data_IF_803047633839
#
_entry.id   IF_803047633839
#
_cell.length_a   1.000
_cell.length_b   1.000
_cell.length_c   1.000
_cell.angle_alpha   90.00
_cell.angle_beta   90.00
_cell.angle_gamma   90.00
#
_symmetry.space_group_name_H-M   'P 1'
#
loop_
_entity.id
_entity.type
_entity.pdbx_description
1 polymer ?
#
# COMPACT_ATOMS: atom_id res chain seq x y z
N UNK A 1 -17.14 7.29 16.58
CA UNK A 1 -16.45 8.34 17.77
C UNK A 1 -16.31 9.01 18.38
N UNK A 2 -16.29 9.99 17.33
CA UNK A 2 -16.38 11.70 17.42
C UNK A 2 -17.73 12.19 17.52
N UNK A 3 -19.06 11.74 17.56
CA UNK A 3 -20.30 11.73 18.06
C UNK A 3 -20.89 12.18 16.46
N UNK A 4 -19.99 12.33 15.43
CA UNK A 4 -20.90 12.55 14.03
C UNK A 4 -21.95 11.08 13.73
N UNK A 5 -23.04 11.65 12.65
CA UNK A 5 -24.27 9.78 12.55
C UNK A 5 -23.16 9.93 11.24
N UNK A 6 -22.65 8.84 10.58
CA UNK A 6 -22.13 8.29 9.27
C UNK A 6 -22.87 7.22 8.44
N UNK A 7 -23.13 7.74 7.37
CA UNK A 7 -23.61 6.38 6.08
C UNK A 7 -22.30 6.50 5.24
N UNK A 8 -21.66 4.61 5.35
CA UNK A 8 -20.92 4.41 4.54
C UNK A 8 -21.15 3.91 3.38
N UNK A 9 -20.81 3.48 1.89
CA UNK A 9 -21.49 3.01 0.83
C UNK A 9 -19.70 2.42 0.08
N UNK A 10 -19.82 1.58 -0.49
CA UNK A 10 -19.02 0.37 -1.49
C UNK A 10 -19.69 -0.31 -2.12
N UNK A 11 -19.36 0.08 -3.16
CA UNK A 11 -19.96 -0.74 -4.85
C UNK A 11 -19.46 -2.22 -4.84
N UNK A 12 -18.91 -2.77 -3.59
CA UNK A 12 -18.26 -4.01 -3.46
C UNK A 12 -19.05 -4.43 -2.28
N UNK A 13 -18.44 -5.76 -1.78
CA UNK A 13 -18.54 -6.07 -0.43
C UNK A 13 -17.26 -6.05 0.47
N UNK A 14 -16.55 -5.26 0.95
CA UNK A 14 -15.07 -5.17 1.81
C UNK A 14 -14.99 -6.31 2.64
N UNK A 15 -13.85 -6.79 2.71
CA UNK A 15 -12.54 -6.68 2.01
C UNK A 15 -12.77 -7.64 0.73
N UNK A 16 -12.45 -6.92 -0.14
CA UNK A 16 -12.54 -7.05 -1.45
C UNK A 16 -11.42 -6.98 -2.40
N UNK A 17 -10.76 -8.08 -3.49
CA UNK A 17 -10.06 -7.59 -4.35
C UNK A 17 -10.12 -6.84 -5.52
N UNK A 18 -10.77 -5.72 -5.57
CA UNK A 18 -11.39 -5.31 -6.81
C UNK A 18 -10.57 -3.51 -6.81
N UNK A 19 -10.48 -3.14 -5.40
CA UNK A 19 -9.31 -2.37 -5.53
C UNK A 19 -7.90 -2.02 -5.16
N UNK A 20 -7.33 -1.27 -4.35
CA UNK A 20 -5.57 -1.70 -4.42
C UNK A 20 -5.33 -1.98 -2.68
N UNK A 21 -6.33 -2.47 -1.73
CA UNK A 21 -5.94 -2.60 -0.62
C UNK A 21 -6.65 -4.24 0.07
N UNK A 22 -5.74 -4.30 -0.45
CA UNK A 22 -5.72 -6.00 -0.30
C UNK A 22 -4.30 -6.80 -0.91
N UNK A 23 -4.37 -7.86 -0.51
CA UNK A 23 -3.43 -8.82 -0.57
C UNK A 23 -2.58 -9.21 -0.18
N UNK A 24 -2.72 -9.25 1.60
CA UNK A 24 -2.80 -10.48 2.73
C UNK A 24 -1.62 -9.30 3.01
N UNK A 25 -0.55 -8.84 2.52
CA UNK A 25 0.14 -7.76 3.58
C UNK A 25 0.51 -6.36 2.22
N UNK A 26 0.71 -5.14 2.99
CA UNK A 26 1.28 -3.82 2.12
C UNK A 26 2.97 -3.24 2.70
N UNK A 27 3.70 -3.04 2.53
CA UNK A 27 4.82 -2.12 2.92
C UNK A 27 4.24 -1.00 3.60
N UNK A 28 4.71 -0.85 4.76
CA UNK A 28 5.06 0.61 5.45
C UNK A 28 6.36 0.77 5.98
N UNK A 29 6.97 1.97 5.66
CA UNK A 29 7.86 3.03 6.32
C UNK A 29 7.82 3.74 6.82
N UNK A 30 8.72 4.61 7.77
CA UNK A 30 8.64 5.75 8.11
C UNK A 30 9.48 6.58 7.47
N UNK A 31 11.00 6.19 7.19
CA UNK A 31 11.69 7.23 6.30
C UNK A 31 10.98 7.18 4.57
N UNK A 32 10.85 8.47 4.44
CA UNK A 32 10.19 7.94 2.83
C UNK A 32 10.57 8.84 1.70
N UNK A 33 11.53 7.82 0.60
CA UNK A 33 12.60 8.42 -0.31
C UNK A 33 11.64 9.51 -0.96
N UNK A 34 10.27 9.59 -1.03
CA UNK A 34 9.46 10.84 -1.83
C UNK A 34 9.13 12.08 -1.84
N UNK A 35 9.65 11.95 -0.02
CA UNK A 35 9.79 13.17 0.67
C UNK A 35 9.14 13.46 1.89
N UNK A 36 9.84 14.23 2.88
CA UNK A 36 9.86 14.02 4.39
C UNK A 36 8.12 14.71 4.99
N UNK A 37 7.71 15.39 3.99
CA UNK A 37 6.61 15.98 4.65
C UNK A 37 5.65 15.01 4.83
N UNK A 38 5.46 13.64 4.09
CA UNK A 38 4.80 13.05 4.77
C UNK A 38 4.99 11.92 5.97
N UNK A 39 5.59 12.56 6.53
CA UNK A 39 6.81 11.73 7.66
C UNK A 39 5.71 11.84 9.56
N UNK A 40 5.21 13.34 9.36
CA UNK A 40 3.78 13.74 10.02
C UNK A 40 3.37 12.42 10.09
N UNK A 41 2.70 12.27 9.09
CA UNK A 41 1.33 11.61 8.21
C UNK A 41 1.50 9.69 9.00
N UNK A 42 2.72 9.56 8.52
CA UNK A 42 3.23 8.17 8.78
C UNK A 42 3.03 7.93 10.33
N UNK A 43 3.98 8.92 10.97
CA UNK A 43 4.12 8.62 12.28
C UNK A 43 2.80 8.22 13.11
N UNK A 44 1.65 9.25 12.68
CA UNK A 44 0.50 8.88 13.36
C UNK A 44 -0.21 7.72 12.95
N UNK A 45 -0.46 7.29 11.21
CA UNK A 45 -0.59 6.02 10.87
C UNK A 45 -0.22 4.82 11.92
N UNK A 46 1.03 4.67 12.29
CA UNK A 46 1.77 3.95 12.97
C UNK A 46 1.19 3.65 14.27
N UNK A 47 0.75 4.86 14.75
CA UNK A 47 0.02 4.67 16.21
C UNK A 47 -1.17 4.73 16.10
N UNK A 48 -1.83 4.85 15.35
CA UNK A 48 -3.30 3.85 14.48
C UNK A 48 -3.05 2.84 14.31
N UNK A 49 -1.97 2.30 13.94
CA UNK A 49 -2.19 0.66 13.63
C UNK A 49 -1.57 0.03 14.80
N UNK A 50 -0.92 0.42 15.77
CA UNK A 50 -0.72 -0.14 16.98
C UNK A 50 -1.97 -0.07 17.94
N UNK A 51 -2.76 0.89 18.05
CA UNK A 51 -3.73 1.05 18.75
C UNK A 51 -5.02 0.09 18.49
N UNK A 52 -4.90 0.06 16.78
CA UNK A 52 -5.99 -0.75 16.42
C UNK A 52 -5.91 -2.40 16.66
N UNK A 53 -4.49 -2.68 16.48
CA UNK A 53 -3.89 -3.79 17.42
C UNK A 53 -3.83 -3.98 18.56
N UNK A 54 -3.84 -3.39 19.28
CA UNK A 54 -3.48 -3.45 20.64
C UNK A 54 -5.49 -3.88 21.64
N UNK A 55 -6.16 -3.46 20.94
CA UNK A 55 -7.48 -3.33 21.03
C UNK A 55 -8.08 -4.64 20.28
N UNK A 56 -7.85 -4.83 19.25
CA UNK A 56 -8.54 -6.06 18.67
C UNK A 56 -7.76 -7.95 18.71
N UNK A 57 -6.38 -8.01 19.63
CA UNK A 57 -5.72 -9.13 19.06
C UNK A 57 -5.03 -9.65 17.88
N UNK A 58 -5.80 -8.62 17.19
CA UNK A 58 -5.08 -9.10 15.56
C UNK A 58 -3.35 -8.42 15.28
N UNK A 59 -3.09 -9.29 13.92
CA UNK A 59 -1.91 -8.90 13.84
C UNK A 59 -2.38 -7.62 12.44
N UNK A 60 -2.30 -6.17 12.85
CA UNK A 60 -2.74 -5.20 11.99
C UNK A 60 -1.26 -4.76 11.27
N UNK A 61 0.16 -4.73 11.87
CA UNK A 61 1.37 -4.13 11.74
C UNK A 61 1.84 -5.02 12.22
N UNK A 62 3.26 -5.29 11.04
CA UNK A 62 4.88 -6.15 11.79
C UNK A 62 5.55 -5.53 11.33
N UNK A 63 6.50 -4.86 12.13
CA UNK A 63 8.17 -4.36 12.52
C UNK A 63 8.59 -5.60 11.59
N UNK A 64 9.65 -5.81 10.28
CA UNK A 64 10.25 -6.55 9.96
C UNK A 64 12.02 -5.88 9.38
N UNK A 65 11.65 -4.78 9.09
CA UNK A 65 12.69 -3.63 8.67
C UNK A 65 11.86 -3.23 6.97
N UNK A 66 12.91 -2.21 6.43
CA UNK A 66 12.40 -1.73 5.21
C UNK A 66 13.76 -1.45 4.68
N UNK A 67 14.30 -2.37 3.85
CA UNK A 67 16.00 -1.94 2.81
C UNK A 67 15.53 -1.67 1.42
N UNK A 68 16.09 -0.65 1.36
CA UNK A 68 16.12 -0.26 0.09
C UNK A 68 17.65 -0.45 -0.27
N UNK A 69 18.23 -0.58 -1.49
CA UNK A 69 19.08 -1.11 -2.12
C UNK A 69 19.16 -0.34 -3.65
N UNK A 70 20.63 0.11 -3.68
CA UNK A 70 20.78 0.77 -4.69
C UNK A 70 21.98 1.16 -5.20
N UNK A 71 22.30 1.78 -6.33
CA UNK A 71 23.57 2.53 -6.25
C UNK A 71 24.39 3.68 -5.40
N UNK A 72 25.11 3.95 -4.97
CA UNK A 72 25.52 4.41 -4.06
C UNK A 72 25.35 5.70 -4.68
N UNK A 73 24.53 6.90 -3.69
CA UNK A 73 23.89 8.50 -4.24
C UNK A 73 22.54 8.50 -4.63
N UNK A 74 21.99 7.44 -5.31
CA UNK A 74 21.11 7.57 -5.73
C UNK A 74 19.91 7.98 -5.26
N UNK A 75 19.14 8.78 -5.60
CA UNK A 75 18.07 9.48 -5.42
C UNK A 75 17.29 9.01 -4.51
N UNK A 76 16.94 7.46 -4.31
CA UNK A 76 15.99 6.75 -3.52
C UNK A 76 16.44 6.96 -2.35
N UNK A 77 18.26 6.54 -2.72
CA UNK A 77 18.85 6.89 -0.75
C UNK A 77 19.28 7.84 -0.02
N UNK A 78 19.49 9.13 -0.57
CA UNK A 78 19.49 9.95 -0.29
C UNK A 78 17.86 10.86 0.25
N UNK A 79 16.82 10.30 -0.22
CA UNK A 79 15.49 10.52 -0.28
C UNK A 79 15.16 10.33 1.54
N UNK A 80 15.92 8.88 1.38
CA UNK A 80 15.33 8.03 2.38
C UNK A 80 16.38 8.64 3.90
N UNK A 81 17.62 9.02 3.87
CA UNK A 81 18.44 10.03 4.46
C UNK A 81 18.25 10.73 4.89
N UNK A 82 17.90 11.73 3.99
CA UNK A 82 17.49 12.86 4.27
C UNK A 82 15.97 12.90 5.40
N UNK A 83 15.07 12.22 4.51
CA UNK A 83 13.60 11.76 5.83
C UNK A 83 13.95 12.13 7.54
N UNK A 84 14.60 10.99 7.05
CA UNK A 84 15.43 10.78 8.40
C UNK A 84 15.98 11.87 9.13
N UNK A 85 17.26 12.32 8.84
CA UNK A 85 17.58 13.53 9.50
C UNK A 85 16.62 14.64 9.69
N UNK A 86 15.77 14.83 8.77
CA UNK A 86 14.63 15.80 9.14
C UNK A 86 13.66 15.67 10.31
N UNK A 87 12.85 14.11 10.65
CA UNK A 87 12.12 13.32 11.28
C UNK A 87 12.95 12.60 12.38
N UNK A 88 14.11 12.53 12.51
CA UNK A 88 15.15 11.56 13.70
C UNK A 88 13.97 10.38 13.61
N UNK A 89 14.10 9.76 12.19
CA UNK A 89 13.62 8.13 11.56
C UNK A 89 15.06 7.51 11.65
N UNK A 90 15.02 6.46 12.57
CA UNK A 90 15.76 5.62 12.43
C UNK A 90 16.06 4.59 11.66
N UNK A 91 17.87 5.10 10.99
CA UNK A 91 17.66 3.73 9.67
C UNK A 91 19.04 3.62 9.79
N UNK A 92 19.54 2.23 9.31
CA UNK A 92 20.87 2.18 9.39
C UNK A 92 21.47 2.12 7.62
N UNK A 93 22.68 2.65 7.60
CA UNK A 93 23.45 2.90 6.24
C UNK A 93 24.17 1.69 6.18
N UNK A 94 23.91 0.74 5.72
CA UNK A 94 24.67 -0.38 5.16
C UNK A 94 25.36 -0.46 3.55
N UNK A 95 27.11 -0.94 3.84
CA UNK A 95 27.51 -1.48 2.22
C UNK A 95 27.33 -2.67 1.99
N UNK A 96 27.37 -3.20 0.81
CA UNK A 96 26.65 -4.51 -0.06
C UNK A 96 27.78 -5.23 0.85
N UNK A 97 28.16 -5.35 1.57
CA UNK A 97 29.00 -6.75 2.55
C UNK A 97 28.06 -6.75 3.90
N UNK A 98 28.08 -5.96 4.78
CA UNK A 98 26.86 -5.72 5.00
C UNK A 98 25.52 -6.44 5.12
N UNK A 99 25.05 -5.79 3.82
CA UNK A 99 23.83 -6.48 3.56
C UNK A 99 24.48 -8.20 3.42
N UNK A 100 25.37 -8.60 2.16
CA UNK A 100 25.47 -10.22 2.12
C UNK A 100 25.85 -10.62 3.43
N UNK A 101 26.58 -9.83 4.15
CA UNK A 101 26.74 -10.95 5.44
C UNK A 101 25.59 -11.08 6.76
N UNK A 102 24.75 -9.66 6.53
CA UNK A 102 23.21 -9.96 7.29
C UNK A 102 22.31 -11.18 6.84
N UNK A 103 21.99 -10.93 5.95
CA UNK A 103 20.82 -12.06 4.87
C UNK A 103 21.44 -12.77 3.73
N UNK A 104 21.20 -13.70 3.55
CA UNK A 104 21.67 -14.71 2.60
C UNK A 104 21.05 -14.76 0.96
N UNK A 105 19.88 -14.12 1.39
CA UNK A 105 19.20 -14.21 -0.03
C UNK A 105 19.30 -12.74 -0.76
N UNK A 106 20.10 -12.14 -0.70
CA UNK A 106 20.87 -10.28 -0.94
C UNK A 106 22.26 -10.95 -1.86
N UNK A 107 22.45 -10.46 -2.87
CA UNK A 107 23.76 -10.24 -3.51
C UNK A 107 24.31 -9.37 -3.99
N UNK A 108 24.23 -7.28 -3.38
CA UNK A 108 24.33 -7.08 -3.85
C UNK A 108 25.65 -6.60 -4.85
N UNK A 109 25.84 -5.63 -5.99
CA UNK A 109 27.48 -5.84 -6.68
C UNK A 109 28.21 -4.67 -5.63
N UNK A 110 29.22 -4.31 -5.81
CA UNK A 110 30.23 -3.49 -4.79
C UNK A 110 29.92 -2.17 -4.72
N UNK A 111 29.16 -1.65 -6.03
CA UNK A 111 28.97 0.02 -5.46
C UNK A 111 27.33 -0.10 -5.11
N UNK A 112 27.11 -0.78 -5.20
CA UNK A 112 25.39 -0.76 -4.26
C UNK A 112 25.76 -0.37 -2.49
N UNK A 113 24.95 0.45 -1.71
CA UNK A 113 24.92 0.91 -1.06
C UNK A 113 23.15 0.43 -0.75
N UNK A 114 22.90 0.02 0.73
CA UNK A 114 21.62 -0.20 1.35
C UNK A 114 21.27 0.51 2.38
N UNK A 115 19.94 1.26 2.51
CA UNK A 115 19.25 1.72 3.93
C UNK A 115 17.96 1.30 4.31
N UNK A 116 18.48 0.50 5.28
CA UNK A 116 17.39 0.03 6.23
C UNK A 116 16.60 1.00 7.10
N UNK A 117 15.37 1.00 7.18
CA UNK A 117 14.37 1.55 7.73
C UNK A 117 14.08 0.49 8.90
N UNK A 118 14.32 0.91 10.20
CA UNK A 118 14.18 0.06 11.58
C UNK A 118 12.93 -0.07 11.54
N UNK A 119 12.12 0.89 11.36
CA UNK A 119 10.36 0.45 11.71
C UNK A 119 9.82 0.70 10.08
N UNK A 120 10.57 0.06 9.18
CA UNK A 120 9.72 -0.39 8.05
C UNK A 120 9.23 -1.63 8.42
N UNK A 121 8.00 -2.39 7.79
CA UNK A 121 7.26 -3.16 8.00
C UNK A 121 6.18 -3.78 6.85
N UNK A 122 5.59 -4.56 7.20
CA UNK A 122 3.84 -4.75 6.77
C UNK A 122 2.77 -4.63 7.78
N UNK A 123 1.70 -3.87 7.09
CA UNK A 123 0.16 -3.74 7.36
C UNK A 123 -0.55 -4.83 6.80
N UNK A 124 -1.28 -5.13 7.43
CA UNK A 124 -2.46 -6.27 6.58
C UNK A 124 -3.69 -5.84 6.64
N UNK A 125 -4.14 -5.29 5.27
CA UNK A 125 -4.81 -4.57 5.16
C UNK A 125 -6.51 -4.93 5.14
N UNK A 126 -6.93 -6.45 4.82
CA UNK A 126 -7.72 -7.23 5.34
C UNK A 126 -8.37 -7.02 6.70
N UNK A 127 -7.15 -6.98 7.73
CA UNK A 127 -7.51 -7.20 8.96
C UNK A 127 -7.85 -5.57 9.62
N UNK A 128 -7.21 -4.81 8.99
CA UNK A 128 -7.68 -3.59 8.85
C UNK A 128 -8.74 -3.12 8.57
N UNK A 129 -9.13 -2.95 7.32
CA UNK A 129 -10.72 -2.91 7.15
C UNK A 129 -12.13 -4.01 7.74
N UNK A 130 -11.46 -5.26 8.16
CA UNK A 130 -12.18 -5.81 8.74
C UNK A 130 -12.80 -5.10 10.41
N UNK A 131 -11.79 -4.83 11.16
CA UNK A 131 -12.07 -4.09 12.16
C UNK A 131 -12.53 -2.73 12.21
N UNK A 132 -12.25 -1.50 11.24
CA UNK A 132 -12.96 -0.52 11.53
C UNK A 132 -14.07 -0.63 11.16
N UNK A 133 -14.69 -1.35 9.80
CA UNK A 133 -15.71 -2.06 9.59
C UNK A 133 -16.42 -2.50 10.88
N UNK A 134 -16.13 -3.62 11.56
CA UNK A 134 -16.73 -3.39 12.72
C UNK A 134 -16.88 -2.63 13.36
N UNK A 135 -15.95 -2.13 14.14
CA UNK A 135 -15.76 -0.76 14.72
C UNK A 135 -17.22 0.57 14.42
N UNK A 136 -16.91 0.70 13.28
CA UNK A 136 -18.00 1.71 12.51
C UNK A 136 -19.32 0.64 12.87
N UNK A 137 -19.70 -0.14 12.82
CA UNK A 137 -20.84 -0.54 13.01
C UNK A 137 -21.23 -0.65 14.78
N UNK A 138 -20.15 -0.71 15.39
CA UNK A 138 -20.13 -0.58 16.66
C UNK A 138 -20.92 0.57 17.34
N UNK A 139 -19.95 1.63 16.64
CA UNK A 139 -20.58 2.85 17.09
C UNK A 139 -21.66 3.47 16.28
N UNK A 140 -22.18 2.59 15.39
CA UNK A 140 -23.46 3.03 14.74
C UNK A 140 -23.52 3.73 13.77
N UNK A 141 -22.36 3.74 12.60
CA UNK A 141 -22.39 3.97 11.44
C UNK A 141 -23.77 3.01 10.13
N UNK A 142 -24.39 3.39 9.59
CA UNK A 142 -24.86 2.39 8.31
C UNK A 142 -23.69 2.35 7.49
N UNK A 143 -24.09 1.07 7.25
CA UNK A 143 -23.08 0.89 5.87
C UNK A 143 -23.34 -0.20 4.67
N UNK A 144 -24.01 0.22 3.76
CA UNK A 144 -24.42 -0.25 2.64
C UNK A 144 -22.95 -0.67 1.49
N UNK A 145 -23.39 -1.69 1.47
CA UNK A 145 -22.45 -2.42 0.62
C UNK A 145 -23.12 -2.84 -0.69
N UNK A 146 -22.55 -3.45 -1.74
CA UNK A 146 -22.75 -3.69 -3.21
C UNK A 146 -23.55 -2.18 -3.80
N UNK A 147 -23.25 -1.37 -2.92
CA UNK A 147 -24.52 0.03 -3.36
C UNK A 147 -23.31 1.03 -4.29
N UNK A 148 -23.55 1.19 -5.73
CA UNK A 148 -22.75 2.18 -6.31
C UNK A 148 -23.06 3.12 -6.34
N UNK A 149 -22.42 4.42 -5.98
CA UNK A 149 -22.83 5.66 -6.29
C UNK A 149 -22.88 5.95 -7.89
N UNK A 150 -23.86 6.49 -8.46
CA UNK A 150 -23.97 6.86 -9.63
C UNK A 150 -24.03 8.57 -9.41
N UNK A 151 -23.92 9.12 -8.65
CA UNK A 151 -24.23 10.51 -8.95
C UNK A 151 -23.80 11.53 -7.04
N UNK A 152 -23.49 12.65 -7.08
CA UNK A 152 -23.26 13.12 -6.16
C UNK A 152 -23.44 14.81 -6.43
N UNK A 153 -24.22 15.64 -5.43
CA UNK A 153 -24.12 16.68 -5.09
C UNK A 153 -24.06 17.85 -4.49
N UNK A 154 -23.41 18.70 -4.47
CA UNK A 154 -22.89 19.99 -3.38
C UNK A 154 -24.29 20.88 -3.46
N UNK A 155 -24.79 21.55 -2.69
CA UNK A 155 -25.09 22.86 -2.05
C UNK A 155 -24.82 23.69 -1.13
N UNK A 156 -25.40 24.50 -0.86
CA UNK A 156 -24.65 25.27 0.08
C UNK A 156 -25.36 24.56 1.93
N UNK A 157 -26.15 24.12 1.49
CA UNK A 157 -27.02 23.30 2.82
C UNK A 157 -26.76 22.12 3.10
N UNK A 158 -26.05 20.81 1.92
CA UNK A 158 -26.18 19.60 1.88
C UNK A 158 -25.67 19.02 1.12
N UNK A 159 -25.07 17.88 0.78
CA UNK A 159 -25.03 16.97 0.09
C UNK A 159 -25.73 16.09 -0.17
N UNK A 160 -26.10 15.66 -1.62
CA UNK A 160 -27.12 14.91 -2.57
C UNK A 160 -26.26 13.49 -2.77
N UNK A 161 -26.84 12.59 -2.29
CA UNK A 161 -25.85 11.16 -3.08
C UNK A 161 -27.34 10.23 -3.63
N UNK A 162 -26.94 9.86 -4.40
CA UNK A 162 -27.74 9.11 -5.88
C UNK A 162 -26.84 7.46 -5.87
N UNK A 163 -27.87 6.80 -5.73
CA UNK A 163 -27.02 5.37 -5.88
C UNK A 163 -27.56 4.78 -7.72
N UNK A 164 -26.93 3.76 -8.39
CA UNK A 164 -27.62 3.48 -9.34
C UNK A 164 -29.17 2.96 -9.29
N UNK A 165 -29.18 2.42 -8.56
CA UNK A 165 -30.62 2.03 -8.18
C UNK A 165 -32.25 2.87 -7.74
N UNK A 166 -31.39 4.11 -7.80
CA UNK A 166 -32.46 5.37 -8.04
C UNK A 166 -32.58 5.90 -6.36
N UNK A 167 -32.26 5.56 -5.06
CA UNK A 167 -32.10 5.58 -4.16
C UNK A 167 -31.26 6.94 -3.91
N UNK A 168 -31.79 8.09 -2.81
CA UNK A 168 -31.26 8.80 -2.24
C UNK A 168 -30.82 9.08 -1.22
N UNK A 169 -30.01 9.80 -0.54
CA UNK A 169 -28.89 9.83 0.47
C UNK A 169 -29.12 11.46 0.96
N UNK A 170 -28.81 12.00 2.00
CA UNK A 170 -28.40 13.00 2.68
C UNK A 170 -27.39 13.27 3.35
N UNK A 171 -26.56 14.28 3.46
CA UNK A 171 -25.93 14.60 4.60
C UNK A 171 -24.96 15.80 4.59
N UNK A 172 -24.37 16.11 5.75
CA UNK A 172 -24.06 17.52 5.65
C UNK A 172 -22.64 17.80 5.14
N UNK A 173 -21.82 16.33 4.99
CA UNK A 173 -20.51 17.01 4.46
C UNK A 173 -20.37 15.47 3.71
N UNK A 174 -19.11 15.34 2.64
CA UNK A 174 -18.90 14.05 1.76
C UNK A 174 -17.49 13.60 1.66
N UNK A 175 -17.44 12.93 1.79
CA UNK A 175 -16.03 12.23 1.81
C UNK A 175 -15.78 11.06 1.01
N UNK A 176 -14.90 11.13 0.09
CA UNK A 176 -15.27 10.78 -1.25
C UNK A 176 -13.43 9.65 -1.42
N UNK A 177 -13.75 8.22 -1.12
CA UNK A 177 -12.36 7.48 -1.04
C UNK A 177 -12.84 6.22 -2.24
N UNK A 178 -13.44 6.64 -3.27
CA UNK A 178 -13.66 5.60 -4.26
C UNK A 178 -12.45 4.97 -5.04
N UNK A 179 -11.07 5.08 -4.47
CA UNK A 179 -10.06 4.62 -5.57
C UNK A 179 -10.03 4.71 -6.53
N UNK A 180 -9.86 3.72 -7.51
CA UNK A 180 -9.66 4.16 -8.67
C UNK A 180 -10.96 4.57 -9.65
N UNK A 181 -11.69 4.73 -8.71
CA UNK A 181 -13.32 4.86 -9.69
C UNK A 181 -13.47 6.71 -9.32
N UNK A 182 -12.02 7.39 -8.82
CA UNK A 182 -12.24 8.31 -8.36
C UNK A 182 -12.25 9.53 -9.72
N UNK A 183 -11.59 9.14 -10.47
CA UNK A 183 -11.75 10.49 -11.99
C UNK A 183 -13.14 10.30 -12.31
N UNK A 184 -14.25 9.16 -12.14
CA UNK A 184 -15.40 8.92 -13.04
C UNK A 184 -16.28 9.72 -11.98
N UNK A 185 -15.91 9.87 -10.26
CA UNK A 185 -16.84 10.29 -9.73
C UNK A 185 -16.79 11.97 -9.81
N UNK A 186 -15.74 12.81 -10.20
CA UNK A 186 -14.41 14.22 -9.72
C UNK A 186 -14.60 14.27 -11.13
N UNK A 187 -15.13 14.03 -12.26
CA UNK A 187 -14.96 14.30 -13.69
C UNK A 187 -14.95 15.47 -14.12
N UNK A 188 -15.57 16.66 -13.47
CA UNK A 188 -16.16 17.64 -13.29
C UNK A 188 -14.81 18.80 -12.83
N UNK A 189 -14.15 18.30 -12.04
CA UNK A 189 -13.15 19.03 -11.35
C UNK A 189 -11.87 19.01 -12.11
N UNK A 190 -11.85 17.90 -13.37
CA UNK A 190 -10.82 17.94 -14.67
C UNK A 190 -9.63 17.77 -13.87
N UNK A 191 -9.32 17.12 -12.65
CA UNK A 191 -8.25 16.58 -11.66
C UNK A 191 -7.68 16.00 -12.54
N UNK A 192 -6.14 15.97 -12.31
CA UNK A 192 -4.92 15.26 -13.28
C UNK A 192 -4.27 14.15 -13.02
N UNK A 193 -5.51 13.18 -12.68
CA UNK A 193 -5.45 11.88 -12.20
C UNK A 193 -5.58 10.87 -13.43
N UNK A 194 -5.21 9.49 -13.65
CA UNK A 194 -4.91 8.74 -14.15
C UNK A 194 -5.02 7.05 -13.58
N UNK A 195 -5.40 6.09 -13.85
CA UNK A 195 -5.40 4.68 -13.46
C UNK A 195 -4.61 4.04 -13.95
N UNK A 196 -3.64 3.80 -13.19
CA UNK A 196 -2.91 2.47 -14.08
C UNK A 196 -2.71 1.18 -12.99
N UNK A 197 -2.37 0.41 -14.33
CA UNK A 197 -2.56 -0.98 -14.01
C UNK A 197 -1.35 -1.85 -13.40
N UNK A 198 -1.59 -2.06 -12.51
CA UNK A 198 -0.14 -2.50 -11.46
C UNK A 198 -0.14 -4.23 -11.48
N UNK A 199 0.91 -4.93 -11.67
CA UNK A 199 1.05 -6.03 -11.21
C UNK A 199 1.45 -7.00 -10.12
N UNK A 200 0.97 -7.67 -9.47
CA UNK A 200 1.54 -8.58 -8.19
C UNK A 200 1.19 -9.74 -8.40
N UNK A 201 3.07 -10.22 -7.87
CA UNK A 201 2.95 -11.34 -8.40
C UNK A 201 3.25 -12.25 -7.13
N UNK A 202 2.82 -14.04 -6.28
CA UNK A 202 3.72 -14.71 -5.29
C UNK A 202 4.18 -15.87 -5.99
N UNK A 203 5.42 -15.94 -5.61
CA UNK A 203 6.39 -16.84 -5.90
C UNK A 203 6.50 -17.84 -4.68
N UNK A 204 6.19 -19.30 -5.14
CA UNK A 204 6.86 -20.10 -4.17
C UNK A 204 8.85 -20.11 -4.33
N UNK A 205 9.35 -20.70 -3.29
CA UNK A 205 10.48 -20.66 -3.49
C UNK A 205 10.81 -22.11 -3.90
N UNK A 206 11.50 -22.88 -4.53
CA UNK A 206 11.33 -24.21 -4.68
C UNK A 206 12.87 -24.81 -3.69
N UNK A 207 13.66 -23.89 -3.14
CA UNK A 207 14.50 -24.40 -1.71
C UNK A 207 14.53 -23.35 -0.81
N UNK A 208 15.24 -23.60 0.66
CA UNK A 208 15.43 -23.27 1.38
C UNK A 208 14.26 -21.95 1.75
N UNK A 209 12.98 -22.24 1.76
CA UNK A 209 11.56 -21.23 1.79
C UNK A 209 12.04 -20.76 3.40
N UNK A 210 12.46 -21.39 4.14
CA UNK A 210 12.64 -20.47 5.36
C UNK A 210 13.31 -19.11 5.39
N UNK A 211 14.49 -19.03 4.79
CA UNK A 211 14.99 -17.63 4.49
C UNK A 211 14.42 -16.78 3.92
N UNK A 212 12.99 -16.63 3.30
CA UNK A 212 12.40 -15.53 2.82
C UNK A 212 11.05 -15.25 3.54
N UNK A 213 11.18 -16.01 4.94
CA UNK A 213 10.25 -15.38 6.03
C UNK A 213 10.15 -14.46 6.57
N UNK A 214 8.98 -13.93 7.59
CA UNK A 214 9.29 -12.26 7.05
C UNK A 214 10.54 -12.07 8.87
N UNK A 215 10.73 -13.36 9.60
CA UNK A 215 11.76 -13.33 10.86
C UNK A 215 12.98 -12.89 10.24
N UNK A 216 13.46 -13.40 8.49
CA UNK A 216 14.85 -13.66 8.19
C UNK A 216 15.22 -13.04 7.14
N UNK A 217 14.27 -12.08 6.54
CA UNK A 217 13.70 -11.44 5.42
C UNK A 217 13.39 -9.84 5.34
N UNK A 218 14.02 -8.56 5.75
CA UNK A 218 12.83 -7.79 5.64
C UNK A 218 11.82 -7.26 4.29
N UNK A 219 10.96 -6.23 4.70
CA UNK A 219 10.47 -6.17 3.02
C UNK A 219 11.53 -5.25 2.22
N UNK A 220 12.03 -5.42 1.29
CA UNK A 220 12.62 -4.78 0.25
C UNK A 220 12.54 -4.40 -0.92
N UNK A 221 13.08 -3.11 -1.39
CA UNK A 221 13.01 -2.82 -2.82
C UNK A 221 14.54 -2.50 -3.76
N UNK A 222 14.45 -3.04 -4.64
CA UNK A 222 15.50 -2.88 -5.36
C UNK A 222 15.65 -1.33 -6.22
N UNK A 223 16.55 -0.33 -6.77
CA UNK A 223 16.76 0.34 -8.02
C UNK A 223 17.52 -0.38 -9.03
N UNK A 224 17.01 -0.92 -9.92
CA UNK A 224 17.80 -1.72 -10.89
C UNK A 224 18.55 -1.14 -11.77
N UNK A 225 17.95 0.19 -12.27
CA UNK A 225 18.09 1.31 -13.36
C UNK A 225 17.40 2.86 -12.39
N UNK A 226 18.12 3.67 -13.22
CA UNK A 226 18.14 4.83 -12.22
C UNK A 226 16.27 5.11 -12.28
N UNK A 227 15.80 5.56 -11.56
CA UNK A 227 14.08 5.44 -11.20
C UNK A 227 13.28 4.20 -11.42
N UNK A 228 13.94 3.14 -11.25
CA UNK A 228 13.27 2.26 -11.54
C UNK A 228 13.58 1.32 -10.69
N UNK A 229 12.24 0.55 -10.19
CA UNK A 229 12.51 -0.11 -8.73
C UNK A 229 11.75 -1.90 -8.86
N UNK A 230 11.88 -2.57 -8.10
CA UNK A 230 11.27 -3.85 -7.77
C UNK A 230 10.90 -3.41 -6.52
N UNK A 231 9.65 -4.31 -5.83
CA UNK A 231 9.58 -4.48 -4.66
C UNK A 231 9.21 -5.50 -4.15
N UNK A 232 9.96 -6.34 -3.10
CA UNK A 232 9.61 -7.65 -2.82
C UNK A 232 9.25 -7.61 -1.30
N UNK A 233 8.43 -8.29 -1.09
CA UNK A 233 7.98 -8.67 0.45
C UNK A 233 8.43 -9.99 0.76
N UNK A 234 8.72 -10.69 1.97
CA UNK A 234 8.73 -11.81 2.52
C UNK A 234 7.47 -12.69 2.49
N UNK A 235 7.48 -14.50 2.52
CA UNK A 235 6.51 -14.73 2.63
C UNK A 235 5.63 -14.63 3.96
N UNK A 236 4.50 -14.17 4.00
CA UNK A 236 3.49 -14.39 5.01
C UNK A 236 3.00 -15.12 5.06
N UNK A 237 2.62 -16.41 4.28
CA UNK A 237 2.09 -17.78 3.78
C UNK A 237 1.64 -17.67 2.64
N UNK A 238 1.64 -17.00 1.43
CA UNK A 238 0.99 -16.48 0.36
C UNK A 238 2.02 -16.68 -0.34
N UNK A 239 3.32 -17.02 -0.32
CA UNK A 239 4.23 -17.03 -1.26
C UNK A 239 5.25 -15.71 -0.91
N UNK A 240 6.71 -15.55 -1.88
CA UNK A 240 7.09 -14.27 -1.98
C UNK A 240 6.50 -13.48 -2.93
N UNK A 241 5.88 -12.18 -2.38
CA UNK A 241 5.56 -11.15 -3.27
C UNK A 241 6.60 -10.24 -3.57
N UNK A 242 6.15 -10.16 -5.33
CA UNK A 242 7.08 -9.42 -5.83
C UNK A 242 6.52 -8.41 -6.69
N UNK A 243 6.92 -7.19 -7.57
CA UNK A 243 6.01 -6.26 -8.56
C UNK A 243 7.28 -4.88 -8.59
N UNK A 244 6.82 -4.51 -9.69
CA UNK A 244 7.87 -3.99 -11.08
C UNK A 244 6.91 -2.59 -10.36
N UNK A 245 7.86 -1.85 -9.97
CA UNK A 245 7.57 -0.33 -9.46
C UNK A 245 6.57 0.89 -10.84
N UNK A 246 5.91 1.27 -10.27
CA UNK A 246 5.01 2.47 -11.74
C UNK A 246 5.67 2.20 -13.24
N UNK A 247 5.83 1.08 -13.40
CA UNK A 247 5.73 0.50 -15.01
C UNK A 247 4.60 -0.38 -15.15
N UNK A 248 3.49 0.63 -15.02
CA UNK A 248 1.64 0.14 -15.73
C UNK A 248 1.79 0.49 -16.93
N UNK A 249 0.81 0.61 -17.12
CA UNK A 249 -0.44 1.53 -18.40
C UNK A 249 -1.62 1.87 -17.89
N UNK A 250 -1.85 2.93 -18.84
CA UNK A 250 -3.39 3.37 -18.01
C UNK A 250 -4.23 2.17 -18.02
N UNK A 251 -5.45 2.35 -18.04
CA UNK A 251 -6.68 1.27 -17.74
C UNK A 251 -7.85 2.45 -17.16
N UNK A 252 -9.10 1.38 -17.42
CA UNK A 252 -10.39 1.99 -17.15
C UNK A 252 -10.40 0.67 -16.15
N UNK A 253 -10.90 0.80 -15.06
CA UNK A 253 -11.15 -0.02 -13.60
C UNK A 253 -12.01 -0.83 -13.88
N UNK A 254 -13.43 -0.38 -14.62
CA UNK A 254 -14.50 -1.33 -14.68
C UNK A 254 -14.25 -2.30 -16.30
N UNK A 255 -13.20 -1.67 -17.03
CA UNK A 255 -12.68 -3.12 -18.44
C UNK A 255 -11.82 -4.18 -17.94
N UNK A 256 -11.25 -3.53 -16.59
CA UNK A 256 -10.11 -4.27 -16.35
C UNK A 256 -10.38 -6.07 -16.27
N UNK A 257 -9.49 -6.58 -16.89
CA UNK A 257 -9.98 -8.04 -16.54
C UNK A 257 -9.03 -8.14 -15.48
N UNK A 258 -9.55 -8.38 -14.37
CA UNK A 258 -8.22 -8.98 -12.97
C UNK A 258 -7.50 -10.26 -13.10
N UNK A 259 -8.75 -11.45 -13.92
CA UNK A 259 -7.66 -12.74 -13.86
C UNK A 259 -7.00 -12.93 -14.88
N UNK A 260 -7.11 -12.42 -16.12
CA UNK A 260 -6.36 -11.79 -17.38
C UNK A 260 -4.72 -11.43 -16.57
N UNK A 261 -3.76 -12.46 -16.98
CA UNK A 261 -2.12 -12.71 -16.88
C UNK A 261 -1.65 -12.61 -17.82
N UNK A 262 -0.67 -11.61 -18.24
CA UNK A 262 -0.01 -11.37 -19.57
C UNK A 262 1.24 -12.37 -19.18
N UNK A 263 1.80 -12.61 -20.07
CA UNK A 263 3.08 -13.59 -19.88
C UNK A 263 4.41 -12.48 -19.96
N UNK A 264 3.91 -11.37 -20.61
CA UNK A 264 5.17 -10.17 -20.79
C UNK A 264 5.17 -9.56 -19.58
N UNK A 265 4.21 -9.61 -18.68
CA UNK A 265 4.28 -9.00 -17.14
C UNK A 265 5.35 -10.12 -16.76
N UNK A 266 4.90 -11.33 -16.50
CA UNK A 266 5.57 -12.26 -15.74
C UNK A 266 7.50 -12.35 -16.49
N UNK A 267 7.44 -12.28 -17.48
CA UNK A 267 8.34 -12.50 -18.38
C UNK A 267 9.60 -10.95 -17.49
N UNK A 268 9.03 -9.80 -17.92
CA UNK A 268 9.55 -8.43 -17.54
C UNK A 268 10.29 -8.51 -15.92
N UNK A 269 9.11 -8.85 -14.99
CA UNK A 269 9.60 -9.40 -13.53
C UNK A 269 10.82 -10.22 -13.38
N UNK A 270 10.16 -11.63 -14.07
CA UNK A 270 11.56 -12.81 -13.90
C UNK A 270 12.91 -12.42 -14.52
N UNK A 271 13.11 -11.63 -15.16
CA UNK A 271 14.33 -10.89 -16.35
C UNK A 271 15.25 -9.93 -15.24
N UNK A 272 14.09 -9.74 -13.77
CA UNK A 272 14.86 -8.43 -13.07
C UNK A 272 15.40 -9.01 -11.77
N UNK A 273 14.95 -10.20 -11.32
CA UNK A 273 14.84 -10.88 -9.82
C UNK A 273 16.12 -12.18 -10.01
#
# INVERSE_FOLDING_TARGET
KNGMSVIGFDMYNPPHTMGSSHGKARVIRKSYSEGSHFVPLLNRSYELFFELQDQTNLEIIKIIGGLMIAKKGANSLEGIKHSSEVHNCEIEVLTSNDIRSRWKIFNPEEEMEGVLDLMGGAVFPENVINTNLNFSKGYGAELHFNTKISKWISDDNYVTLKTETGDTYYGDKLIICSGAWLPNLLKDLKLPIFIERQVLFWFDPINNSEIFLPENSPNHSWEYEDGKMIYIQPNFGDGIKAAIHHEGYEVDPDKLDRKKIHQDDEKKLRSII
#
